data_IF_252074817019
#
_entry.id   IF_252074817019
#
_cell.length_a   1.000
_cell.length_b   1.000
_cell.length_c   1.000
_cell.angle_alpha   90.00
_cell.angle_beta   90.00
_cell.angle_gamma   90.00
#
_symmetry.space_group_name_H-M   'P 1'
#
loop_
_entity.id
_entity.type
_entity.pdbx_description
1 polymer ?
#
# COMPACT_ATOMS: atom_id res chain seq x y z
N UNK A 1 -35.03 17.33 -6.13
CA UNK A 1 -34.63 16.57 -7.29
C UNK A 1 -33.01 15.62 -6.56
N UNK A 2 -33.30 14.67 -6.76
CA UNK A 2 -32.44 13.68 -6.68
C UNK A 2 -31.64 13.63 -5.50
N UNK A 3 -32.04 12.72 -4.58
CA UNK A 3 -30.96 12.14 -3.18
C UNK A 3 -30.07 11.01 -4.31
N UNK A 4 -29.16 11.66 -4.80
CA UNK A 4 -28.23 10.71 -5.28
C UNK A 4 -27.66 9.59 -3.98
N UNK A 5 -27.67 8.55 -3.95
CA UNK A 5 -27.25 7.82 -3.36
C UNK A 5 -26.34 7.21 -3.31
N UNK A 6 -25.43 7.44 -1.81
CA UNK A 6 -24.02 7.35 -1.74
C UNK A 6 -23.56 6.70 -2.04
N UNK A 7 -22.99 6.42 -3.13
CA UNK A 7 -22.50 5.82 -3.64
C UNK A 7 -21.00 4.51 -2.74
N UNK A 8 -21.81 3.26 -1.96
CA UNK A 8 -20.61 2.79 -1.12
C UNK A 8 -19.44 2.74 -1.89
N UNK A 9 -18.47 2.63 -1.43
CA UNK A 9 -17.00 2.81 -1.82
C UNK A 9 -16.95 1.11 -2.59
N UNK A 10 -16.22 1.15 -3.76
CA UNK A 10 -15.95 -0.67 -3.89
C UNK A 10 -15.07 -1.44 -2.88
N UNK A 11 -15.74 -2.58 -2.42
CA UNK A 11 -14.75 -3.27 -1.66
C UNK A 11 -13.97 -4.02 -2.85
N UNK A 12 -13.15 -3.82 -2.14
CA UNK A 12 -12.06 -5.49 -2.76
C UNK A 12 -10.77 -6.26 -1.90
N UNK A 13 -11.02 -7.48 -2.64
CA UNK A 13 -9.51 -8.25 -1.82
C UNK A 13 -8.47 -7.51 -2.18
N UNK A 14 -7.85 -7.73 -0.58
CA UNK A 14 -6.56 -7.10 -0.43
C UNK A 14 -5.74 -8.05 -0.05
N UNK A 15 -4.59 -8.34 -0.53
CA UNK A 15 -3.47 -9.11 0.16
C UNK A 15 -2.36 -8.12 0.39
N UNK A 16 -1.83 -8.08 1.89
CA UNK A 16 -0.74 -7.87 2.71
C UNK A 16 1.03 -7.91 2.46
N UNK A 17 0.70 -9.53 2.89
CA UNK A 17 2.00 -10.51 2.32
C UNK A 17 1.52 -12.09 3.00
N UNK A 18 2.49 -12.28 1.97
CA UNK A 18 2.24 -13.94 1.62
C UNK A 18 2.79 -14.36 2.85
N UNK A 19 2.39 -15.46 3.73
CA UNK A 19 3.22 -16.23 4.69
C UNK A 19 3.32 -17.47 3.61
N UNK A 20 3.82 -18.27 4.08
CA UNK A 20 4.48 -19.71 3.52
C UNK A 20 2.92 -20.84 3.63
N UNK A 21 1.75 -20.64 3.89
CA UNK A 21 0.82 -21.19 3.84
C UNK A 21 -0.35 -20.05 2.99
N UNK A 22 0.03 -19.10 1.81
CA UNK A 22 -0.21 -18.99 0.29
C UNK A 22 -1.17 -17.52 0.66
N UNK A 23 -2.10 -17.38 1.77
CA UNK A 23 -3.15 -16.84 1.52
C UNK A 23 -3.13 -15.77 2.81
N UNK A 24 -3.16 -14.88 3.56
CA UNK A 24 -3.53 -14.27 4.05
C UNK A 24 -4.57 -12.76 3.28
N UNK A 25 -5.75 -13.10 2.89
CA UNK A 25 -6.94 -12.88 2.17
C UNK A 25 -7.54 -11.75 3.16
N UNK A 26 -7.69 -10.19 3.18
CA UNK A 26 -8.85 -9.48 4.20
C UNK A 26 -9.46 -8.74 2.94
N UNK A 27 -10.92 -8.55 3.06
CA UNK A 27 -11.68 -7.37 2.56
C UNK A 27 -11.39 -6.36 2.91
N UNK A 28 -10.89 -5.24 2.30
CA UNK A 28 -10.81 -4.10 2.27
C UNK A 28 -11.86 -3.16 1.40
N UNK A 29 -11.85 -2.12 2.07
CA UNK A 29 -12.38 -0.74 1.01
C UNK A 29 -11.41 0.44 0.83
N UNK A 30 -11.53 0.87 -0.68
CA UNK A 30 -10.44 1.34 -1.00
C UNK A 30 -11.08 2.25 -1.36
N UNK A 31 -10.68 3.92 -1.42
CA UNK A 31 -11.26 5.18 -0.61
C UNK A 31 -10.30 6.12 -0.32
N UNK A 32 -10.54 7.36 -1.61
CA UNK A 32 -8.76 8.16 -1.46
C UNK A 32 -8.11 7.91 -1.91
N UNK A 33 -7.58 6.74 -2.33
CA UNK A 33 -6.32 6.41 -2.84
C UNK A 33 -5.57 5.40 -1.83
N UNK A 34 -6.10 5.14 -0.40
CA UNK A 34 -5.68 3.97 0.62
C UNK A 34 -7.01 3.62 0.89
N UNK A 35 -6.69 2.31 1.57
CA UNK A 35 -7.14 1.26 1.92
C UNK A 35 -7.95 1.65 3.55
N UNK A 36 -8.98 0.97 4.06
CA UNK A 36 -9.47 0.62 5.16
C UNK A 36 -10.22 -0.59 5.48
N UNK A 37 -10.05 -0.67 6.75
CA UNK A 37 -10.14 -2.06 7.70
C UNK A 37 -10.72 -1.49 8.64
N UNK A 38 -11.86 -2.30 8.90
CA UNK A 38 -12.60 -2.22 10.33
C UNK A 38 -11.34 -2.90 11.01
N UNK A 39 -11.90 -3.26 12.33
CA UNK A 39 -10.86 -3.13 13.97
C UNK A 39 -10.25 -4.67 13.69
N UNK A 40 -11.94 -5.68 13.77
CA UNK A 40 -12.18 -7.30 13.23
C UNK A 40 -10.92 -7.98 12.38
N UNK A 41 -11.23 -7.11 10.84
CA UNK A 41 -10.09 -7.50 9.77
C UNK A 41 -8.68 -7.24 10.17
N UNK A 42 -8.22 -6.41 10.75
CA UNK A 42 -7.06 -6.32 11.52
C UNK A 42 -6.69 -6.92 12.18
N UNK A 43 -7.28 -7.49 13.10
CA UNK A 43 -7.47 -8.63 13.91
C UNK A 43 -7.04 -9.88 13.60
N UNK A 44 -7.97 -10.26 11.96
CA UNK A 44 -7.61 -11.68 11.51
C UNK A 44 -6.12 -11.85 10.92
N UNK A 45 -5.46 -10.49 10.03
CA UNK A 45 -4.38 -9.79 9.68
C UNK A 45 -3.90 -10.43 10.41
N UNK A 46 -3.51 -9.87 11.73
CA UNK A 46 -1.97 -9.97 12.58
C UNK A 46 -2.12 -11.30 13.60
N UNK A 47 -3.64 -12.14 12.82
CA UNK A 47 -4.16 -13.08 14.14
C UNK A 47 -3.82 -12.62 15.95
N UNK A 48 -4.16 -11.58 15.76
CA UNK A 48 -4.88 -11.21 17.73
C UNK A 48 -5.96 -10.94 17.89
N UNK A 49 -6.66 -10.28 19.48
CA UNK A 49 -7.82 -10.09 19.43
C UNK A 49 -8.23 -8.84 18.54
N UNK A 50 -9.26 -8.07 18.78
CA UNK A 50 -9.63 -7.42 18.43
C UNK A 50 -9.43 -6.15 19.67
N UNK A 51 -9.55 -6.72 20.88
CA UNK A 51 -9.79 -5.76 22.38
C UNK A 51 -7.59 -5.58 22.26
N UNK A 52 -6.76 -6.15 21.53
CA UNK A 52 -5.76 -6.04 21.73
C UNK A 52 -5.40 -5.06 20.23
N UNK A 53 -5.79 -5.14 19.47
CA UNK A 53 -6.11 -3.89 18.14
C UNK A 53 -6.49 -2.63 18.66
N UNK A 54 -7.43 -2.40 19.70
CA UNK A 54 -8.01 -1.36 20.10
C UNK A 54 -6.91 -0.72 20.93
N UNK A 55 -5.84 -1.07 21.83
CA UNK A 55 -4.94 -0.83 22.82
C UNK A 55 -4.01 -0.52 21.49
N UNK A 56 -3.30 -1.11 20.66
CA UNK A 56 -2.63 -0.29 20.03
C UNK A 56 -3.21 0.48 19.21
N UNK A 57 -3.91 0.56 18.68
CA UNK A 57 -4.62 2.32 18.00
C UNK A 57 -4.83 3.13 19.25
N UNK A 58 -5.02 3.17 20.37
CA UNK A 58 -5.22 3.60 21.62
C UNK A 58 -4.09 4.33 21.57
N UNK A 59 -2.81 3.60 21.82
CA UNK A 59 -1.77 3.60 21.96
C UNK A 59 -0.84 4.89 21.02
N UNK A 60 -1.28 4.66 19.92
CA UNK A 60 -0.57 5.11 18.24
C UNK A 60 -1.30 6.36 18.74
N UNK A 61 -2.70 6.69 19.06
CA UNK A 61 -2.96 8.40 19.08
C UNK A 61 -2.49 8.76 20.32
N UNK A 62 -2.23 8.18 21.11
CA UNK A 62 -1.74 8.91 22.69
C UNK A 62 -0.18 9.26 22.21
N UNK A 63 0.48 8.44 21.50
CA UNK A 63 1.95 9.09 20.85
C UNK A 63 1.79 10.03 20.31
N UNK A 64 0.76 10.29 19.48
CA UNK A 64 1.11 11.36 18.62
C UNK A 64 1.73 11.15 17.29
N UNK A 65 2.00 9.38 16.91
CA UNK A 65 1.74 8.90 15.90
C UNK A 65 1.49 9.25 14.52
N UNK A 66 -0.10 9.61 14.62
CA UNK A 66 -0.92 9.39 13.78
C UNK A 66 -1.67 10.54 14.20
N UNK A 67 -3.00 11.05 13.36
CA UNK A 67 -4.26 11.60 13.75
C UNK A 67 -4.92 10.84 13.35
N UNK A 68 -5.86 10.94 14.31
CA UNK A 68 -7.32 10.44 14.66
C UNK A 68 -8.47 10.90 13.63
N UNK A 69 -7.85 11.90 13.42
CA UNK A 69 -9.22 12.41 12.65
C UNK A 69 -9.29 12.26 11.35
N UNK A 70 -7.84 12.23 10.64
CA UNK A 70 -7.32 12.02 9.62
C UNK A 70 -6.80 10.38 9.10
N UNK A 71 -7.13 9.05 10.39
CA UNK A 71 -6.87 7.95 9.75
C UNK A 71 -7.99 7.37 10.46
N UNK A 72 -8.94 7.79 11.43
CA UNK A 72 -10.11 6.89 11.67
C UNK A 72 -11.71 7.50 10.88
N UNK A 73 -12.46 6.55 10.39
CA UNK A 73 -13.75 7.21 9.60
C UNK A 73 -15.07 6.07 10.07
N UNK A 74 -16.23 6.63 10.50
CA UNK A 74 -16.91 6.09 10.54
C UNK A 74 -18.09 5.33 9.23
N UNK A 75 -17.92 4.17 9.12
CA UNK A 75 -19.20 3.15 7.88
C UNK A 75 -19.99 2.79 8.41
N UNK A 76 -21.43 3.02 7.46
CA UNK A 76 -22.24 2.48 7.64
C UNK A 76 -22.35 1.09 7.05
N UNK A 77 -22.58 -0.09 7.99
CA UNK A 77 -22.45 -0.83 7.24
C UNK A 77 -23.96 -1.82 7.98
N UNK A 78 -24.72 -2.05 6.57
CA UNK A 78 -25.60 -2.66 6.45
C UNK A 78 -25.52 -3.94 6.00
N UNK A 79 -26.03 -4.75 6.90
CA UNK A 79 -26.25 -6.24 6.88
C UNK A 79 -27.60 -6.53 7.14
N UNK A 80 -28.23 -7.65 6.07
CA UNK A 80 -29.11 -8.81 6.58
C UNK A 80 -29.15 -9.53 7.34
N UNK A 81 -29.85 -9.74 8.74
CA UNK A 81 -29.84 -10.53 9.99
C UNK A 81 -31.60 -11.27 9.77
N UNK A 82 -31.61 -12.42 9.31
CA UNK A 82 -33.11 -13.22 9.10
C UNK A 82 -33.66 -12.00 7.73
N UNK A 83 -34.55 -11.72 8.75
CA UNK A 83 -35.71 -10.80 7.12
C UNK A 83 -35.72 -9.26 7.61
N UNK A 84 -34.40 -8.83 8.61
CA UNK A 84 -34.27 -7.35 9.02
C UNK A 84 -32.90 -7.11 8.48
N UNK A 85 -33.10 -5.74 8.28
CA UNK A 85 -31.95 -4.98 7.30
C UNK A 85 -31.34 -4.09 8.62
N UNK A 86 -29.99 -4.46 9.62
CA UNK A 86 -29.23 -3.82 10.43
C UNK A 86 -28.92 -3.02 10.19
N UNK A 87 -28.53 -1.69 10.39
CA UNK A 87 -27.17 -0.67 9.98
C UNK A 87 -26.63 -0.65 11.20
N UNK A 88 -25.19 -0.55 11.00
CA UNK A 88 -24.16 -0.49 11.75
C UNK A 88 -23.26 0.52 11.65
N UNK A 89 -23.00 1.80 12.33
CA UNK A 89 -21.76 2.27 12.12
C UNK A 89 -20.72 1.62 12.82
N UNK A 90 -19.64 1.49 11.66
CA UNK A 90 -18.22 0.34 12.38
C UNK A 90 -17.43 1.60 11.74
N UNK A 91 -15.84 1.94 12.60
CA UNK A 91 -15.00 2.63 12.26
C UNK A 91 -14.08 1.54 11.69
N UNK A 92 -13.51 2.28 10.96
CA UNK A 92 -12.35 1.77 9.67
C UNK A 92 -11.47 2.63 10.13
N UNK A 93 -10.15 2.56 9.81
CA UNK A 93 -8.94 2.63 10.12
C UNK A 93 -8.38 2.60 8.87
N UNK A 94 -7.41 3.74 8.43
CA UNK A 94 -6.60 3.83 7.48
C UNK A 94 -5.45 2.66 7.49
N UNK A 95 -4.78 2.34 5.83
CA UNK A 95 -3.65 1.42 5.76
C UNK A 95 -2.43 2.10 6.91
N UNK A 96 -1.91 3.55 7.21
CA UNK A 96 -1.05 4.27 7.88
C UNK A 96 -1.40 3.40 9.57
N UNK A 97 -2.52 3.36 10.09
CA UNK A 97 -2.65 3.00 11.10
C UNK A 97 -2.98 0.89 11.34
N UNK A 98 -3.55 0.51 10.01
CA UNK A 98 -3.11 -0.68 9.32
C UNK A 98 -1.50 -1.13 10.13
N UNK A 99 -0.63 -0.46 9.26
CA UNK A 99 0.73 -0.61 9.17
C UNK A 99 1.92 -0.06 10.65
N UNK A 100 1.40 0.66 11.61
CA UNK A 100 1.56 0.80 12.49
C UNK A 100 1.23 -0.07 13.31
N UNK A 101 0.09 -0.71 13.45
CA UNK A 101 -0.41 -1.70 14.48
C UNK A 101 0.69 -3.06 14.23
N UNK A 102 0.51 -3.04 13.02
CA UNK A 102 1.79 -4.24 12.27
C UNK A 102 2.83 -4.26 12.82
N UNK A 103 3.81 -3.05 13.22
CA UNK A 103 4.68 -3.02 13.62
C UNK A 103 5.00 -3.38 15.14
N UNK A 104 3.79 -2.56 15.78
CA UNK A 104 3.63 -3.15 17.40
C UNK A 104 3.32 -4.43 17.52
N UNK A 105 2.52 -5.46 16.73
CA UNK A 105 1.64 -6.44 16.89
C UNK A 105 3.53 -7.47 17.33
N UNK A 106 2.85 -8.14 18.64
CA UNK A 106 3.90 -9.47 19.41
C UNK A 106 3.34 -10.42 18.83
N UNK A 107 3.00 -10.98 17.35
CA UNK A 107 2.32 -12.11 17.11
C UNK A 107 3.06 -13.01 15.78
N UNK A 108 2.87 -14.40 15.67
CA UNK A 108 3.99 -14.54 14.81
C UNK A 108 3.75 -14.35 13.37
N UNK A 109 2.48 -13.75 12.93
CA UNK A 109 1.99 -12.55 11.88
C UNK A 109 2.54 -11.62 11.49
N UNK A 110 2.33 -10.96 12.84
CA UNK A 110 3.25 -9.21 13.49
C UNK A 110 4.91 -9.60 13.02
N UNK A 111 5.84 -10.85 13.04
CA UNK A 111 6.86 -11.26 12.96
C UNK A 111 7.06 -11.41 11.31
N UNK A 112 6.07 -12.06 10.70
CA UNK A 112 6.39 -12.12 9.23
C UNK A 112 6.42 -11.03 8.89
N UNK A 113 5.22 -10.31 8.92
CA UNK A 113 4.78 -9.03 8.35
C UNK A 113 6.04 -7.89 8.68
N UNK A 114 7.10 -7.93 9.74
CA UNK A 114 8.12 -7.54 9.24
C UNK A 114 9.22 -7.62 9.14
N UNK A 115 9.13 -9.04 8.93
CA UNK A 115 10.33 -9.93 7.50
C UNK A 115 10.45 -9.40 6.64
N UNK A 116 9.05 -9.23 5.83
CA UNK A 116 8.17 -8.75 4.85
C UNK A 116 8.85 -7.47 4.43
N UNK A 117 8.01 -6.48 5.40
CA UNK A 117 8.57 -5.22 5.43
C UNK A 117 9.97 -4.81 5.30
N UNK A 118 10.84 -5.56 6.27
CA UNK A 118 12.24 -5.06 6.37
C UNK A 118 12.82 -5.56 4.51
N UNK A 119 12.22 -6.37 4.33
CA UNK A 119 12.64 -6.96 2.99
C UNK A 119 12.80 -5.97 1.81
N UNK A 120 11.21 -5.68 1.66
CA UNK A 120 11.02 -5.19 1.19
C UNK A 120 11.44 -3.36 0.89
N UNK A 121 11.89 -2.55 2.05
CA UNK A 121 12.01 -1.54 2.67
C UNK A 121 14.16 -1.55 1.86
N UNK A 122 14.52 -2.87 2.45
CA UNK A 122 15.88 -3.15 1.91
C UNK A 122 16.14 -3.03 0.37
N UNK A 123 15.54 -3.64 -0.21
CA UNK A 123 15.03 -3.73 -2.02
C UNK A 123 14.74 -2.68 -2.77
N UNK A 124 13.69 -1.76 -2.05
CA UNK A 124 14.21 -0.29 -2.74
C UNK A 124 15.08 0.67 -2.35
N UNK A 125 15.42 0.42 -0.89
CA UNK A 125 16.96 1.18 -0.58
C UNK A 125 18.21 0.79 -1.74
N UNK A 126 18.27 -0.62 -2.02
CA UNK A 126 19.56 -1.06 -2.92
C UNK A 126 19.28 -0.99 -4.37
N UNK A 127 18.06 -1.06 -4.64
CA UNK A 127 17.59 -1.03 -5.99
C UNK A 127 16.77 0.41 -6.65
N UNK A 128 16.23 0.88 -5.71
CA UNK A 128 15.56 1.92 -6.11
C UNK A 128 14.26 1.93 -6.45
N UNK A 129 14.02 0.67 -6.31
CA UNK A 129 12.16 0.24 -6.53
C UNK A 129 11.94 -0.62 -6.22
N UNK A 130 10.90 -1.06 -5.85
CA UNK A 130 9.87 -2.57 -5.55
C UNK A 130 9.07 -2.45 -5.93
N UNK A 131 8.56 -4.09 -6.85
CA UNK A 131 7.67 -4.64 -8.24
C UNK A 131 6.94 -5.65 -6.81
N UNK A 132 5.71 -6.04 -7.37
CA UNK A 132 5.04 -7.10 -6.42
C UNK A 132 4.44 -8.19 -8.16
N UNK A 133 5.49 -8.42 -8.34
CA UNK A 133 5.12 -9.34 -9.83
C UNK A 133 4.09 -10.39 -9.70
N UNK A 134 3.72 -10.61 -8.98
CA UNK A 134 2.74 -11.58 -8.25
C UNK A 134 1.45 -10.91 -9.07
N UNK A 135 1.38 -9.34 -8.33
CA UNK A 135 -0.15 -8.72 -9.01
C UNK A 135 0.34 -7.79 -10.06
N UNK A 136 1.59 -8.14 -10.48
CA UNK A 136 1.63 -7.35 -12.13
C UNK A 136 1.60 -8.44 -13.07
N UNK A 137 1.82 -9.67 -12.89
CA UNK A 137 1.22 -11.03 -13.95
C UNK A 137 0.24 -11.29 -13.91
N UNK A 138 -0.63 -11.11 -12.57
CA UNK A 138 -2.18 -11.35 -12.26
C UNK A 138 -2.72 -10.09 -12.41
N UNK A 139 -3.08 -8.82 -12.88
CA UNK A 139 -3.67 -7.74 -12.88
C UNK A 139 -5.08 -7.90 -12.25
N UNK A 140 -5.47 -7.07 -11.17
CA UNK A 140 -7.48 -7.46 -10.94
C UNK A 140 -8.07 -7.12 -12.13
N UNK A 141 -8.29 -8.50 -13.06
CA UNK A 141 -9.45 -8.46 -14.01
C UNK A 141 -10.96 -8.34 -13.60
N UNK A 142 -11.52 -7.22 -14.29
CA UNK A 142 -12.87 -7.22 -14.10
C UNK A 142 -13.40 -6.57 -12.66
N UNK A 143 -14.45 -6.89 -11.54
CA UNK A 143 -15.15 -6.37 -10.78
C UNK A 143 -14.11 -6.13 -9.55
N UNK A 144 -12.66 -5.93 -9.31
CA UNK A 144 -11.89 -6.04 -8.73
C UNK A 144 -12.05 -4.37 -8.20
N UNK A 145 -12.08 -4.32 -7.00
CA UNK A 145 -12.03 -2.88 -6.58
C UNK A 145 -10.83 -2.24 -6.15
N UNK A 146 -9.58 -2.75 -6.34
CA UNK A 146 -8.22 -2.55 -6.34
C UNK A 146 -7.87 -1.71 -7.42
N UNK A 147 -7.13 -0.68 -7.02
CA UNK A 147 -7.11 -0.02 -8.32
C UNK A 147 -5.65 -0.43 -9.13
N UNK A 148 -6.21 -0.37 -10.57
CA UNK A 148 -4.89 -0.63 -11.17
C UNK A 148 -3.90 0.68 -11.59
N UNK A 149 -2.61 0.50 -11.19
CA UNK A 149 -1.61 1.15 -11.54
C UNK A 149 -0.91 1.30 -12.85
N UNK A 150 -1.27 -0.17 -13.51
CA UNK A 150 -0.09 -0.43 -14.51
C UNK A 150 -0.10 0.58 -15.70
N UNK A 151 -0.48 1.49 -16.01
CA UNK A 151 -0.61 2.37 -16.73
C UNK A 151 0.18 3.87 -16.22
N UNK A 152 -0.20 3.64 -14.93
CA UNK A 152 0.65 4.89 -14.73
C UNK A 152 2.22 4.70 -14.69
N UNK A 153 2.32 3.19 -13.90
CA UNK A 153 3.63 2.70 -14.17
C UNK A 153 4.30 2.70 -15.27
N UNK A 154 3.83 1.84 -16.51
CA UNK A 154 4.19 2.21 -17.85
C UNK A 154 4.89 3.70 -18.15
N UNK A 155 3.75 4.90 -18.16
CA UNK A 155 4.14 5.65 -18.29
C UNK A 155 5.43 6.53 -17.41
N UNK A 156 5.55 6.16 -16.21
CA UNK A 156 6.70 6.49 -15.65
C UNK A 156 7.79 6.10 -16.32
N UNK A 157 7.95 4.67 -16.88
CA UNK A 157 8.89 4.28 -16.98
C UNK A 157 9.60 4.66 -18.42
N UNK A 158 8.22 5.14 -19.04
CA UNK A 158 8.55 6.02 -20.97
C UNK A 158 9.27 7.29 -20.03
N UNK A 159 8.85 7.87 -19.42
CA UNK A 159 9.68 9.33 -19.28
C UNK A 159 11.06 9.05 -18.44
N UNK A 160 11.05 7.89 -17.85
CA UNK A 160 12.59 7.94 -17.28
C UNK A 160 13.44 7.24 -18.51
N UNK A 161 13.03 6.55 -19.59
CA UNK A 161 13.45 6.34 -21.02
C UNK A 161 13.82 7.20 -21.59
N UNK A 162 12.80 8.18 -21.98
CA UNK A 162 13.14 9.53 -22.58
C UNK A 162 13.88 10.55 -22.09
N UNK A 163 14.48 10.69 -20.41
CA UNK A 163 15.18 11.27 -19.73
C UNK A 163 16.57 10.67 -19.80
N UNK A 164 16.73 9.26 -19.89
CA UNK A 164 17.79 8.83 -20.43
C UNK A 164 18.63 8.87 -21.12
N UNK A 165 17.76 8.82 -22.83
CA UNK A 165 18.13 9.15 -23.97
C UNK A 165 18.60 10.31 -24.21
N UNK A 166 18.17 11.38 -23.55
CA UNK A 166 18.24 12.96 -23.66
C UNK A 166 19.97 12.78 -23.10
N UNK A 167 20.04 12.33 -21.98
CA UNK A 167 21.64 12.48 -21.27
C UNK A 167 22.43 11.29 -22.03
N UNK A 168 22.58 10.80 -22.68
CA UNK A 168 22.88 9.67 -23.17
C UNK A 168 23.49 10.38 -24.98
N UNK A 169 22.83 10.96 -25.43
CA UNK A 169 22.85 12.10 -26.59
C UNK A 169 23.69 13.33 -26.07
N UNK A 170 24.15 13.78 -24.79
CA UNK A 170 24.64 14.97 -24.65
C UNK A 170 25.95 14.26 -24.04
N UNK A 171 25.96 13.57 -23.71
CA UNK A 171 27.24 12.46 -23.24
C UNK A 171 28.53 12.22 -25.09
N UNK A 172 27.33 12.16 -25.58
CA UNK A 172 28.18 12.26 -27.01
C UNK A 172 28.57 13.15 -27.81
N UNK A 173 28.83 14.52 -27.53
CA UNK A 173 29.15 15.72 -27.90
C UNK A 173 30.40 15.84 -26.82
N UNK A 174 30.45 15.53 -25.82
CA UNK A 174 31.89 15.39 -25.34
C UNK A 174 33.18 14.67 -25.01
N UNK A 175 33.57 14.02 -26.34
CA UNK A 175 34.65 13.36 -26.77
C UNK A 175 35.93 14.40 -27.21
N UNK A 176 36.82 14.82 -26.04
CA UNK A 176 38.12 15.78 -26.56
C UNK A 176 38.23 14.69 -27.97
N UNK A 177 38.63 15.22 -28.97
CA UNK A 177 39.56 14.88 -30.28
C UNK A 177 40.68 14.47 -29.41
N UNK A 178 41.42 13.63 -30.28
CA UNK A 178 42.63 12.64 -29.87
C UNK A 178 44.03 13.51 -30.11
N UNK A 179 43.63 15.05 -30.07
CA UNK A 179 45.02 16.20 -30.25
C UNK A 179 45.47 16.60 -29.02
N UNK A 180 45.14 16.57 -27.85
CA UNK A 180 45.52 16.96 -26.52
C UNK A 180 46.17 16.36 -25.62
N UNK A 181 46.89 14.73 -26.06
CA UNK A 181 47.67 14.09 -24.97
C UNK A 181 48.86 13.93 -25.55
N UNK A 182 49.39 15.25 -26.46
CA UNK A 182 51.25 15.20 -26.13
C UNK A 182 51.74 16.90 -26.27
N UNK A 183 52.34 16.57 -25.45
CA UNK A 183 53.10 18.06 -24.32
C UNK A 183 52.48 18.41 -22.98
N UNK A 184 52.63 18.09 -22.07
CA UNK A 184 53.55 18.64 -20.80
C UNK A 184 55.00 19.17 -20.80
N UNK A 185 55.08 20.62 -19.90
CA UNK A 185 56.31 20.67 -20.43
C UNK A 185 57.53 20.31 -19.41
N UNK A 186 59.00 20.10 -19.55
CA UNK A 186 59.75 19.66 -19.29
C UNK A 186 60.21 19.37 -17.39
#
# INVERSE_FOLDING_TARGET
MANKPLTSPPIGEFVMFASGDGKVRVECRFESDTLWLPQASIANLYQITPQAVTQHIKAIYEEEELDQNATCKSYLQVQQEGRRQVSRNRLHYSLQVILAVGYRVRSPRGTQFRQWATQTLQEYLIKGFVMDDERLKNPPVGSSAVPDYFDEMLERVRVIFACCAHLSAGRRLARPTRSEIIFGPV
#
